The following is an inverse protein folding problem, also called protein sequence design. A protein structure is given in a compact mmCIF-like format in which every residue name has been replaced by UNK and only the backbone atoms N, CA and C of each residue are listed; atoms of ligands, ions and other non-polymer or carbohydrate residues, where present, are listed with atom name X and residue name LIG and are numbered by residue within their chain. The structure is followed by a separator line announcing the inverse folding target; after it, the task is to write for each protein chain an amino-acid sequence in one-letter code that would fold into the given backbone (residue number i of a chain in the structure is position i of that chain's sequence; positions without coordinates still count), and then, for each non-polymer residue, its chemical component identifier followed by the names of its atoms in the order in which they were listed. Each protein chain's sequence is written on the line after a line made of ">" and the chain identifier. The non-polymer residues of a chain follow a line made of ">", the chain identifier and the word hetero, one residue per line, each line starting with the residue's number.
data_IF_916229727521
#
_entry.id   IF_916229727521
#
_cell.length_a   1.000
_cell.length_b   1.000
_cell.length_c   1.000
_cell.angle_alpha   90.00
_cell.angle_beta   90.00
_cell.angle_gamma   90.00
#
_symmetry.space_group_name_H-M   'P 1'
#
loop_
_entity.id
_entity.type
_entity.pdbx_description
1 polymer ?
#
# COMPACT_ATOMS: atom_id res chain seq x y z
N UNK A 1 21.33 7.39 4.63
CA UNK A 1 20.98 5.97 3.59
C UNK A 1 21.93 6.58 2.82
N UNK A 2 23.00 6.06 2.55
CA UNK A 2 24.25 6.02 1.05
C UNK A 2 24.93 4.88 1.53
N UNK A 3 24.60 3.43 2.22
CA UNK A 3 25.03 2.60 2.32
C UNK A 3 25.26 1.56 0.80
N UNK A 4 26.47 1.29 0.92
CA UNK A 4 26.38 0.08 -0.65
C UNK A 4 25.62 -0.64 -1.11
N UNK A 5 24.51 -1.47 -0.22
CA UNK A 5 23.43 -2.30 -0.29
C UNK A 5 22.44 -1.46 -0.93
N UNK A 6 22.20 -0.28 -1.13
CA UNK A 6 21.07 0.23 -1.58
C UNK A 6 21.54 0.35 -3.40
N UNK A 7 22.77 0.43 -3.89
CA UNK A 7 22.77 0.73 -5.36
C UNK A 7 21.96 -0.27 -6.17
N UNK A 8 21.56 -1.09 -5.99
CA UNK A 8 20.86 -2.26 -6.87
C UNK A 8 19.35 -1.31 -6.50
N UNK A 9 18.76 -0.25 -5.27
CA UNK A 9 17.78 0.03 -5.74
C UNK A 9 18.07 1.72 -5.97
N UNK A 10 18.83 2.17 -6.26
CA UNK A 10 19.66 3.52 -6.92
C UNK A 10 19.49 4.25 -5.82
N UNK A 11 19.24 3.64 -4.62
CA UNK A 11 18.90 4.87 -3.41
C UNK A 11 17.19 5.40 -3.25
N UNK A 12 16.61 4.55 -3.64
CA UNK A 12 14.94 4.81 -4.29
C UNK A 12 14.13 5.47 -2.70
N UNK A 13 14.82 4.78 -1.56
CA UNK A 13 13.80 5.96 -0.59
C UNK A 13 14.22 6.73 -0.51
N UNK A 14 15.75 6.93 -0.05
CA UNK A 14 17.09 8.36 -0.51
C UNK A 14 16.11 9.71 -1.04
N UNK A 15 16.29 9.23 -2.41
CA UNK A 15 15.62 9.86 -3.62
C UNK A 15 14.27 10.45 -3.89
N UNK A 16 13.47 8.96 -3.27
CA UNK A 16 11.89 9.70 -2.77
C UNK A 16 11.76 10.61 -2.25
N UNK A 17 12.27 10.51 -0.75
CA UNK A 17 12.15 11.10 0.86
C UNK A 17 12.73 12.51 0.24
N UNK A 18 14.29 12.85 -0.45
CA UNK A 18 14.65 14.60 -1.23
C UNK A 18 13.58 14.96 -2.02
N UNK A 19 13.09 14.45 -3.06
CA UNK A 19 11.87 14.48 -4.00
C UNK A 19 10.70 15.26 -2.84
N UNK A 20 10.09 14.45 -2.14
CA UNK A 20 8.90 14.70 -1.49
C UNK A 20 9.10 16.54 -0.19
N UNK A 21 10.29 16.57 -0.04
CA UNK A 21 11.06 17.99 0.61
C UNK A 21 10.84 18.99 -0.30
N UNK A 22 11.17 18.66 -1.56
CA UNK A 22 11.96 19.78 -2.58
C UNK A 22 10.47 20.02 -2.99
N UNK A 23 9.21 19.01 -3.06
CA UNK A 23 8.11 19.58 -3.52
C UNK A 23 6.87 20.37 -2.46
N UNK A 24 6.89 20.18 -1.14
CA UNK A 24 6.96 20.73 0.29
C UNK A 24 7.45 22.17 0.27
N UNK A 25 8.73 22.26 -0.01
CA UNK A 25 9.88 23.25 0.00
C UNK A 25 8.93 24.20 -0.97
N UNK A 26 8.89 23.46 -2.52
CA UNK A 26 8.39 24.49 -3.57
C UNK A 26 6.87 25.25 -3.23
N UNK A 27 6.48 24.05 -2.41
CA UNK A 27 5.10 25.09 -1.82
C UNK A 27 5.08 26.04 -0.76
N UNK A 28 6.00 26.14 -0.51
CA UNK A 28 6.05 27.29 0.63
C UNK A 28 5.72 26.91 2.28
N UNK A 29 5.82 25.48 1.79
CA UNK A 29 5.43 24.68 3.11
C UNK A 29 6.85 24.36 4.11
N UNK A 30 6.43 24.32 5.39
CA UNK A 30 7.42 24.16 6.17
C UNK A 30 7.30 22.43 6.01
N UNK A 31 8.53 22.18 5.92
CA UNK A 31 8.77 20.56 5.94
C UNK A 31 8.99 19.67 7.50
N UNK A 32 7.81 19.06 7.60
CA UNK A 32 7.61 18.43 8.90
C UNK A 32 7.61 16.54 8.48
N UNK A 33 7.50 15.76 9.79
CA UNK A 33 7.10 14.54 9.27
C UNK A 33 6.12 14.04 8.07
N UNK A 34 4.95 14.43 9.53
CA UNK A 34 3.44 14.21 8.57
C UNK A 34 3.33 14.63 7.33
N UNK A 35 4.17 15.49 6.62
CA UNK A 35 3.88 16.25 4.95
C UNK A 35 4.81 15.63 4.56
N UNK A 36 5.79 15.01 4.61
CA UNK A 36 6.51 13.71 3.90
C UNK A 36 5.76 13.19 3.88
N UNK A 37 5.15 11.61 5.01
CA UNK A 37 4.76 10.76 5.04
C UNK A 37 3.36 10.63 3.95
N UNK A 38 2.99 12.21 4.16
CA UNK A 38 1.53 12.66 3.05
C UNK A 38 2.15 12.71 1.48
N UNK A 39 3.03 13.28 1.45
CA UNK A 39 3.78 13.32 0.11
C UNK A 39 4.26 12.16 -0.89
N UNK A 40 4.72 10.60 0.13
CA UNK A 40 4.64 9.65 -0.56
C UNK A 40 4.07 8.77 -1.06
N UNK A 41 4.03 8.34 -2.52
CA UNK A 41 2.80 7.42 -3.17
C UNK A 41 2.75 6.28 -2.82
N UNK A 42 1.78 4.92 -3.09
CA UNK A 42 1.40 3.90 -2.47
C UNK A 42 2.93 2.82 -3.07
N UNK A 43 3.75 3.13 -4.12
CA UNK A 43 4.68 2.69 -4.74
C UNK A 43 6.47 3.40 -3.57
N UNK A 44 6.24 4.08 -2.33
CA UNK A 44 7.12 4.40 -1.90
C UNK A 44 7.01 3.29 -0.88
N UNK A 45 5.51 3.10 -0.38
CA UNK A 45 5.68 1.95 1.01
C UNK A 45 6.03 0.64 0.71
N UNK A 46 5.51 0.13 -0.92
CA UNK A 46 5.52 -1.36 -1.25
C UNK A 46 7.08 -1.46 -1.41
N UNK A 47 7.83 -0.27 -1.26
CA UNK A 47 9.49 -0.66 -1.76
C UNK A 47 10.36 -0.27 -0.22
N UNK A 48 9.92 0.83 0.77
CA UNK A 48 9.76 0.29 2.25
C UNK A 48 9.83 -0.91 2.82
N UNK A 49 9.13 -1.80 2.12
CA UNK A 49 9.21 -3.47 3.03
C UNK A 49 10.00 -3.97 2.29
N UNK A 50 10.55 -3.62 1.04
CA UNK A 50 11.81 -4.32 0.74
C UNK A 50 12.79 -4.89 1.50
N UNK A 51 13.24 -5.91 1.57
CA UNK A 51 14.03 -6.68 2.21
C UNK A 51 15.48 -5.93 2.90
N UNK A 52 16.06 -5.31 1.79
CA UNK A 52 17.15 -4.41 1.99
C UNK A 52 17.00 -3.08 2.56
N UNK A 53 15.55 -2.45 2.30
CA UNK A 53 15.71 -1.29 2.65
C UNK A 53 14.92 -1.25 4.32
N UNK A 54 14.31 -3.00 4.55
CA UNK A 54 13.53 -2.89 5.56
C UNK A 54 14.58 -3.26 7.01
N UNK A 55 15.39 -4.07 6.08
CA UNK A 55 16.82 -4.54 7.05
C UNK A 55 17.75 -3.17 7.41
N UNK A 56 18.10 -2.54 6.62
CA UNK A 56 18.37 -0.98 6.85
C UNK A 56 17.71 -0.21 8.30
N UNK A 57 16.47 -0.29 7.82
CA UNK A 57 16.14 0.58 9.12
C UNK A 57 15.68 0.21 10.30
N UNK A 58 16.05 -1.26 10.05
CA UNK A 58 16.04 -2.20 11.65
C UNK A 58 14.45 -2.70 11.38
N UNK A 59 13.91 -2.84 10.60
CA UNK A 59 12.53 -3.30 10.94
C UNK A 59 11.22 -2.22 11.44
N UNK A 60 11.70 -1.17 11.42
CA UNK A 60 11.18 0.04 11.96
C UNK A 60 9.65 0.02 10.97
N UNK A 61 9.33 -0.28 9.72
CA UNK A 61 8.00 -0.49 9.42
C UNK A 61 6.51 -0.97 9.75
N UNK A 62 7.58 -1.71 10.45
CA UNK A 62 6.07 -3.03 11.01
C UNK A 62 5.84 -2.03 12.32
N UNK A 63 6.90 -1.26 12.88
CA UNK A 63 5.87 -0.64 14.52
C UNK A 63 4.80 0.90 13.67
N UNK A 64 4.82 0.93 12.71
CA UNK A 64 3.92 1.82 12.13
C UNK A 64 2.42 0.92 12.39
N UNK A 65 2.26 -0.18 12.59
CA UNK A 65 1.24 -1.45 12.17
C UNK A 65 0.94 -1.88 13.74
N UNK A 66 0.32 -0.79 14.91
CA UNK A 66 0.38 -1.21 16.43
C UNK A 66 -0.41 -2.39 16.70
N UNK A 67 -1.54 -2.55 16.18
CA UNK A 67 -2.92 -3.18 15.78
C UNK A 67 -2.83 -4.48 15.73
N UNK A 68 -1.73 -4.87 14.77
CA UNK A 68 -1.45 -6.00 14.21
C UNK A 68 -1.46 -7.19 15.03
N UNK A 69 -1.83 -8.40 14.47
CA UNK A 69 -2.13 -9.75 14.99
C UNK A 69 -0.73 -10.36 15.37
N UNK A 70 0.17 -10.78 16.31
CA UNK A 70 1.59 -11.31 16.44
C UNK A 70 1.90 -12.05 14.97
N UNK A 71 0.97 -12.92 14.14
CA UNK A 71 1.46 -13.49 12.60
C UNK A 71 2.07 -12.33 11.72
N UNK A 72 1.53 -11.24 12.10
CA UNK A 72 1.62 -10.74 10.32
C UNK A 72 3.28 -10.27 10.74
N UNK A 73 3.98 -10.47 9.93
CA UNK A 73 5.45 -10.29 9.74
C UNK A 73 5.73 -9.24 8.17
N UNK A 74 7.14 -9.29 7.86
CA UNK A 74 7.22 -8.19 6.74
C UNK A 74 6.75 -9.21 5.65
N UNK A 75 6.96 -10.32 5.59
CA UNK A 75 6.23 -11.48 4.27
C UNK A 75 4.79 -11.19 4.27
N UNK A 76 4.12 -11.02 5.13
CA UNK A 76 2.58 -10.99 4.69
C UNK A 76 2.46 -9.88 4.39
N UNK A 77 3.06 -8.78 5.29
CA UNK A 77 2.74 -7.67 4.96
C UNK A 77 3.25 -7.39 3.16
N UNK A 78 4.46 -7.55 2.61
CA UNK A 78 4.96 -7.65 1.38
C UNK A 78 3.83 -7.95 0.43
N UNK A 79 3.26 -9.38 0.77
CA UNK A 79 2.22 -10.24 -0.08
C UNK A 79 1.14 -9.00 -0.36
N UNK A 80 0.42 -8.35 0.58
CA UNK A 80 -0.60 -7.71 0.59
C UNK A 80 -0.47 -6.86 0.20
N UNK A 81 1.07 -5.68 -0.34
CA UNK A 81 1.04 -4.60 -0.87
C UNK A 81 1.56 -5.13 -1.66
N UNK A 82 1.97 -6.22 -2.24
CA UNK A 82 2.24 -6.55 -3.58
C UNK A 82 1.12 -6.93 -4.42
N UNK A 83 0.07 -7.31 -3.89
CA UNK A 83 -1.46 -8.00 -4.50
C UNK A 83 -2.00 -6.72 -4.78
N UNK A 84 -2.19 -5.56 -3.91
CA UNK A 84 -2.86 -3.79 -4.03
C UNK A 84 -2.71 -3.81 -5.32
N UNK A 85 -0.86 -3.44 -5.12
CA UNK A 85 -0.20 -2.85 -6.26
C UNK A 85 -0.18 -3.58 -7.87
N UNK A 86 -0.07 -5.13 -7.98
CA UNK A 86 -0.58 -5.67 -9.05
C UNK A 86 -2.30 -5.33 -9.58
N UNK A 87 -2.88 -5.46 -8.93
CA UNK A 87 -4.28 -5.15 -8.89
C UNK A 87 -4.67 -4.10 -9.62
N UNK A 88 -3.80 -2.79 -8.43
CA UNK A 88 -4.07 -1.04 -9.24
C UNK A 88 -3.49 -1.06 -10.53
N UNK A 89 -2.43 -1.89 -11.30
CA UNK A 89 -1.42 -1.83 -12.16
C UNK A 89 -2.15 -2.79 -13.62
N UNK A 90 -2.89 -4.19 -13.19
CA UNK A 90 -3.92 -4.21 -14.13
C UNK A 90 -5.08 -3.69 -14.48
N UNK A 91 -5.74 -3.07 -13.42
CA UNK A 91 -6.80 -1.48 -13.56
C UNK A 91 -6.22 -0.61 -14.48
N UNK A 92 -4.91 -0.14 -14.41
CA UNK A 92 -4.09 0.96 -15.14
C UNK A 92 -4.37 0.50 -16.81
N UNK A 93 -3.73 -0.77 -16.45
CA UNK A 93 -3.62 -1.27 -18.04
C UNK A 93 -4.99 -1.60 -19.12
N UNK A 94 -6.23 -1.62 -17.89
CA UNK A 94 -7.21 -1.67 -18.52
C UNK A 94 -7.09 -3.36 -19.17
N UNK A 95 -6.72 -4.44 -17.60
CA UNK A 95 -6.80 -5.96 -17.95
C UNK A 95 -8.23 -5.99 -17.08
N UNK A 96 -8.94 -7.37 -17.83
CA UNK A 96 -9.86 -8.10 -17.25
C UNK A 96 -9.74 -8.27 -15.36
N UNK A 97 -10.81 -7.78 -14.56
CA UNK A 97 -10.70 -7.60 -13.25
C UNK A 97 -11.74 -8.52 -12.58
N UNK A 98 -12.93 -8.65 -13.35
CA UNK A 98 -13.87 -9.00 -13.31
C UNK A 98 -14.54 -10.19 -13.62
N UNK A 99 -13.35 -10.77 -14.45
CA UNK A 99 -13.79 -11.49 -15.17
C UNK A 99 -12.50 -13.11 -15.09
N UNK A 100 -13.01 -14.35 -15.32
CA UNK A 100 -12.34 -15.46 -15.17
C UNK A 100 -12.42 -16.44 -17.21
N UNK A 101 -11.67 -15.66 -17.94
CA UNK A 101 -12.10 -16.62 -18.71
C UNK A 101 -13.10 -15.80 -19.45
N UNK A 102 -14.45 -16.28 -19.62
CA UNK A 102 -15.94 -15.99 -19.80
C UNK A 102 -16.46 -15.67 -18.65
N UNK A 103 -16.54 -16.16 -17.48
CA UNK A 103 -17.24 -15.87 -16.33
C UNK A 103 -17.28 -14.66 -15.67
N UNK A 104 -18.26 -14.33 -14.84
CA UNK A 104 -17.57 -13.17 -14.12
C UNK A 104 -17.03 -14.06 -12.68
N UNK A 105 -16.19 -13.05 -12.13
CA UNK A 105 -15.44 -13.59 -11.12
C UNK A 105 -15.00 -12.29 -10.56
N UNK A 106 -15.18 -12.43 -9.18
CA UNK A 106 -14.81 -11.19 -8.36
C UNK A 106 -13.60 -11.37 -7.24
N UNK A 107 -13.48 -12.85 -7.78
CA UNK A 107 -12.31 -13.36 -6.32
C UNK A 107 -11.20 -12.69 -5.98
N UNK A 108 -10.76 -12.27 -7.34
CA UNK A 108 -9.33 -11.21 -7.02
C UNK A 108 -9.53 -9.81 -6.23
N UNK A 109 -10.92 -9.11 -6.79
CA UNK A 109 -11.30 -8.16 -6.58
C UNK A 109 -11.37 -8.16 -4.33
N UNK A 110 -12.42 -9.24 -4.52
CA UNK A 110 -12.62 -9.63 -2.97
C UNK A 110 -11.54 -9.20 -2.05
N UNK A 111 -10.30 -10.18 -2.47
CA UNK A 111 -8.98 -10.61 -1.64
C UNK A 111 -8.34 -9.23 -1.43
N UNK A 112 -8.34 -8.50 -2.62
CA UNK A 112 -7.90 -7.18 -2.85
C UNK A 112 -8.17 -6.18 -1.39
N UNK A 113 -9.93 -6.19 -1.81
CA UNK A 113 -10.49 -5.39 -0.55
C UNK A 113 -10.39 -5.69 1.10
N UNK A 114 -10.33 -7.08 1.16
CA UNK A 114 -9.65 -7.90 2.63
C UNK A 114 -8.52 -7.44 2.82
N UNK A 115 -8.00 -7.25 1.88
CA UNK A 115 -5.99 -6.72 1.95
C UNK A 115 -6.23 -5.43 2.66
N UNK A 116 -6.71 -4.75 1.31
CA UNK A 116 -6.89 -2.78 2.26
C UNK A 116 -7.26 -2.81 3.51
N UNK A 117 -8.52 -3.59 3.79
CA UNK A 117 -9.15 -3.45 5.30
C UNK A 117 -7.93 -4.02 6.50
N UNK A 118 -7.50 -5.45 5.93
CA UNK A 118 -6.52 -5.92 7.10
C UNK A 118 -5.46 -4.59 7.21
N UNK A 119 -4.83 -4.38 6.51
CA UNK A 119 -3.99 -3.33 6.37
C UNK A 119 -4.54 -2.26 7.11
N UNK A 120 -5.51 -1.70 6.60
CA UNK A 120 -6.21 -0.28 7.52
C UNK A 120 -6.56 -0.51 9.44
N UNK A 121 -6.79 -1.70 9.53
CA UNK A 121 -7.37 -2.15 10.49
C UNK A 121 -5.67 -2.34 11.98
N UNK A 122 -4.68 -3.16 10.94
CA UNK A 122 -3.89 -2.78 11.64
C UNK A 122 -2.90 -1.47 11.76
N UNK A 123 -3.26 -0.18 11.25
CA UNK A 123 -2.74 0.69 11.57
C UNK A 123 -3.56 1.22 12.97
N UNK A 124 -4.82 1.15 12.36
CA UNK A 124 -6.02 1.98 12.97
C UNK A 124 -7.04 1.54 13.13
N UNK A 125 -7.97 0.40 14.27
CA UNK A 125 -9.39 0.09 13.98
C UNK A 125 -10.21 1.24 13.74
N UNK A 126 -9.95 2.01 14.33
CA UNK A 126 -10.91 3.20 14.08
C UNK A 126 -11.10 3.52 12.51
N UNK A 127 -9.97 3.59 11.44
CA UNK A 127 -10.19 3.62 9.93
C UNK A 127 -10.95 2.92 9.22
N UNK A 128 -11.50 1.80 10.19
CA UNK A 128 -12.48 0.85 9.02
C UNK A 128 -13.49 1.18 9.02
N UNK A 129 -13.92 1.86 10.42
CA UNK A 129 -15.45 2.55 10.19
C UNK A 129 -15.71 3.58 9.62
N UNK A 130 -14.37 4.46 9.10
CA UNK A 130 -14.48 5.69 8.70
C UNK A 130 -14.04 5.26 7.05
N UNK A 131 -13.85 4.42 6.41
CA UNK A 131 -13.75 3.60 5.17
C UNK A 131 -14.82 3.13 4.63
N UNK A 132 -15.57 2.32 5.20
CA UNK A 132 -16.77 1.48 5.68
C UNK A 132 -17.89 2.29 5.07
N UNK A 133 -17.94 3.58 5.47
CA UNK A 133 -19.08 4.62 5.00
C UNK A 133 -19.07 5.16 3.86
N UNK A 134 -18.22 4.42 2.74
CA UNK A 134 -17.92 4.56 1.04
C UNK A 134 -17.41 3.35 0.65
N UNK A 135 -17.25 2.60 1.24
CA UNK A 135 -17.19 1.50 0.66
C UNK A 135 -18.72 0.31 -0.10
N UNK A 136 -18.53 0.97 -1.44
CA UNK A 136 -20.15 0.25 -1.40
C UNK A 136 -19.75 -0.98 -2.36
N UNK A 137 -18.24 -1.36 -2.56
CA UNK A 137 -17.71 -2.55 -3.37
C UNK A 137 -18.45 -3.86 -3.55
N UNK A 138 -18.55 -4.51 -2.24
CA UNK A 138 -19.38 -5.78 -2.45
C UNK A 138 -20.81 -5.65 -2.48
N UNK A 139 -21.38 -4.32 -2.25
CA UNK A 139 -22.85 -4.10 -2.76
C UNK A 139 -23.14 -4.14 -4.41
N UNK A 140 -21.65 -3.53 -5.14
CA UNK A 140 -21.40 -3.74 -6.42
C UNK A 140 -21.25 -4.77 -6.75
N UNK A 141 -20.04 -5.62 -6.63
CA UNK A 141 -20.35 -7.38 -6.54
C UNK A 141 -21.54 -8.05 -6.57
N UNK A 142 -22.32 -7.77 -5.24
CA UNK A 142 -23.50 -8.92 -5.23
C UNK A 142 -24.55 -8.53 -6.53
N UNK A 143 -24.75 -7.15 -6.74
CA UNK A 143 -25.45 -6.58 -7.65
C UNK A 143 -25.58 -7.39 -8.95
N UNK A 144 -23.55 -7.64 -9.72
CA UNK A 144 -22.95 -8.49 -10.43
C UNK A 144 -23.24 -9.82 -10.67
N UNK A 145 -23.62 -10.30 -9.61
CA UNK A 145 -23.49 -12.06 -9.09
C UNK A 145 -24.57 -11.90 -9.69
N UNK A 146 -25.96 -11.10 -9.69
CA UNK A 146 -27.42 -11.31 -9.74
C UNK A 146 -27.88 -11.37 -11.37
N UNK A 147 -26.48 -10.69 -12.04
CA UNK A 147 -26.92 -10.64 -13.72
C UNK A 147 -26.32 -12.21 -14.88
#
# INVERSE_FOLDING_TARGET
>A
MSDLSLTGSKFFLRTSTEKAERNIRKACGLVTSSKIIAEHTFGFWTAFFDLHHFKLVGGSPLKAFSNKLHSVNRSVMVNKLGRIREFRNRIYHNEPICFRGSTIDFSTAKEVVEDIHAIMESINPGLQTYTDYFNNINSKIDQADRL
#
